data_IF_784684115268
#
_entry.id   IF_784684115268
#
_cell.length_a   1.000
_cell.length_b   1.000
_cell.length_c   1.000
_cell.angle_alpha   90.00
_cell.angle_beta   90.00
_cell.angle_gamma   90.00
#
_symmetry.space_group_name_H-M   'P 1'
#
loop_
_entity.id
_entity.type
_entity.pdbx_description
1 polymer ?
#
# COMPACT_ATOMS: atom_id res chain seq x y z
N UNK A 1 -4.00 -11.16 3.57
CA UNK A 1 -4.54 -10.18 2.21
C UNK A 1 -5.96 -9.54 3.00
N UNK A 2 -6.47 -10.53 3.97
CA UNK A 2 -8.38 -10.59 4.70
C UNK A 2 -7.67 -8.90 5.34
N UNK A 3 -6.54 -8.62 6.12
CA UNK A 3 -6.58 -7.77 6.95
C UNK A 3 -4.93 -6.71 6.12
N UNK A 4 -4.57 -6.02 7.03
CA UNK A 4 -3.70 -5.10 6.75
C UNK A 4 -2.48 -5.17 7.15
N UNK A 5 -2.11 -6.07 8.43
CA UNK A 5 -1.02 -6.08 9.16
C UNK A 5 -0.01 -6.60 8.05
N UNK A 6 0.96 -6.17 8.38
CA UNK A 6 2.42 -6.76 7.87
C UNK A 6 2.26 -5.74 6.43
N UNK A 7 1.41 -4.90 5.67
CA UNK A 7 0.76 -4.24 4.62
C UNK A 7 1.64 -2.60 4.49
N UNK A 8 1.93 -2.14 3.31
CA UNK A 8 2.03 -0.85 3.19
C UNK A 8 0.33 -0.67 2.55
N UNK A 9 -0.64 0.03 2.84
CA UNK A 9 -1.77 0.83 2.39
C UNK A 9 -1.69 1.57 1.73
N UNK A 10 -2.29 2.05 0.41
CA UNK A 10 -2.50 3.01 -0.45
C UNK A 10 -3.81 3.84 -0.78
N UNK A 11 -3.82 5.23 -0.08
CA UNK A 11 -5.34 5.46 -0.07
C UNK A 11 -5.10 6.74 -0.83
N UNK A 12 -6.16 7.85 -1.20
CA UNK A 12 -6.75 9.45 -1.96
C UNK A 12 -6.58 10.17 -0.27
N UNK A 13 -6.35 11.20 -0.84
CA UNK A 13 -6.39 12.34 0.21
C UNK A 13 -7.62 12.18 1.08
N UNK A 14 -8.60 11.61 0.10
CA UNK A 14 -10.17 12.09 0.37
C UNK A 14 -10.35 10.73 1.32
N UNK A 15 -9.75 9.68 1.49
CA UNK A 15 -10.37 8.13 1.96
C UNK A 15 -10.49 7.01 1.34
N UNK A 16 -10.42 7.81 0.20
CA UNK A 16 -11.01 6.65 -0.82
C UNK A 16 -9.66 5.79 -1.85
N UNK A 17 -9.94 4.61 -2.08
CA UNK A 17 -9.15 3.08 -2.50
C UNK A 17 -9.00 3.95 -4.16
N UNK A 18 -7.59 3.94 -4.46
CA UNK A 18 -7.38 4.26 -5.68
C UNK A 18 -7.58 3.06 -6.70
N UNK A 19 -8.42 3.28 -8.17
CA UNK A 19 -8.69 2.29 -9.23
C UNK A 19 -7.74 1.29 -9.32
N UNK A 20 -6.69 1.96 -9.70
CA UNK A 20 -5.09 1.28 -9.85
C UNK A 20 -4.56 0.02 -9.02
N UNK A 21 -4.83 0.04 -7.54
CA UNK A 21 -4.48 -0.28 -6.69
C UNK A 21 -4.63 -2.01 -6.81
N UNK A 22 -3.58 -3.12 -6.60
CA UNK A 22 -3.29 -4.17 -7.30
C UNK A 22 -4.37 -5.16 -6.74
N UNK A 23 -4.27 -4.97 -5.84
CA UNK A 23 -5.71 -6.08 -5.29
C UNK A 23 -7.05 -5.47 -5.10
N UNK A 24 -7.00 -4.13 -5.46
CA UNK A 24 -8.76 -3.91 -5.71
C UNK A 24 -10.02 -4.29 -6.03
N UNK A 25 -9.37 -6.10 -7.08
CA UNK A 25 -10.74 -6.64 -7.48
C UNK A 25 -10.21 -8.06 -7.01
N UNK A 26 -9.29 -8.19 -5.99
CA UNK A 26 -8.97 -9.37 -5.71
C UNK A 26 -10.01 -9.97 -4.58
N UNK A 27 -10.63 -11.26 -4.86
CA UNK A 27 -11.73 -11.34 -4.05
C UNK A 27 -11.11 -11.69 -2.44
N UNK A 28 -11.67 -11.43 -1.25
CA UNK A 28 -11.17 -11.73 0.20
C UNK A 28 -9.70 -10.84 0.31
N UNK A 29 -9.20 -9.87 -0.65
CA UNK A 29 -8.24 -8.99 -0.02
C UNK A 29 -8.77 -7.49 0.08
N UNK A 30 -8.59 -6.36 0.78
CA UNK A 30 -8.35 -5.50 1.33
C UNK A 30 -8.05 -4.74 -0.06
N UNK A 31 -8.69 -3.91 -0.37
CA UNK A 31 -8.54 -3.19 -2.00
C UNK A 31 -7.38 -2.16 -1.43
N UNK A 32 -7.18 -1.36 -0.11
CA UNK A 32 -6.53 -0.75 -0.05
C UNK A 32 -4.79 -0.94 0.04
N UNK A 33 -4.88 -2.46 0.08
CA UNK A 33 -3.16 -2.84 0.18
C UNK A 33 -2.69 -2.68 -1.16
N UNK A 34 -1.23 -2.04 -0.85
CA UNK A 34 -0.35 -2.35 -2.29
C UNK A 34 0.54 -2.93 -2.02
N UNK A 35 1.03 -3.02 -0.78
CA UNK A 35 2.14 -4.07 -1.07
C UNK A 35 2.03 -4.99 0.68
N UNK A 36 2.47 -6.41 0.43
CA UNK A 36 2.22 -7.25 1.51
C UNK A 36 3.60 -8.12 2.08
N UNK A 37 3.92 -8.24 3.07
CA UNK A 37 4.60 -9.31 3.86
C UNK A 37 6.01 -8.51 4.79
N UNK A 38 5.61 -7.25 4.71
CA UNK A 38 6.46 -6.30 5.56
C UNK A 38 6.52 -7.07 6.91
N UNK A 39 7.85 -6.52 7.58
CA UNK A 39 7.66 -7.28 9.41
C UNK A 39 7.59 -6.17 10.29
N UNK A 40 8.60 -5.23 9.99
CA UNK A 40 8.18 -3.50 10.56
C UNK A 40 9.11 -2.98 10.36
N UNK A 41 8.04 -1.81 9.10
CA UNK A 41 9.28 -0.83 8.10
C UNK A 41 8.34 0.23 9.46
N UNK A 42 9.95 1.61 9.43
CA UNK A 42 9.41 2.76 10.51
C UNK A 42 9.25 3.81 9.29
N UNK A 43 10.53 3.88 8.36
CA UNK A 43 10.75 4.64 7.48
C UNK A 43 9.98 4.58 6.13
N UNK A 44 9.46 5.52 5.84
CA UNK A 44 8.88 5.49 4.06
C UNK A 44 9.39 6.98 3.80
N UNK A 45 9.91 6.92 2.84
CA UNK A 45 10.45 8.24 1.85
C UNK A 45 10.52 7.76 0.33
N UNK A 46 10.02 8.91 -0.52
CA UNK A 46 10.13 8.68 -1.78
C UNK A 46 11.43 9.82 -2.59
N UNK A 47 11.81 8.89 -3.06
CA UNK A 47 12.53 9.56 -4.14
C UNK A 47 12.23 10.40 -4.74
N UNK A 48 12.96 11.61 -5.11
CA UNK A 48 12.06 13.01 -5.62
C UNK A 48 12.57 12.41 -7.44
N UNK A 49 13.75 11.92 -7.43
CA UNK A 49 13.82 12.09 -9.03
C UNK A 49 12.98 10.70 -10.04
N UNK A 50 12.66 9.82 -9.02
CA UNK A 50 11.35 8.96 -9.98
C UNK A 50 10.05 8.88 -9.12
N UNK A 51 9.97 9.34 -8.07
CA UNK A 51 8.71 9.23 -7.64
C UNK A 51 8.50 7.93 -6.59
N UNK A 52 9.07 6.93 -6.42
CA UNK A 52 9.14 5.80 -6.02
C UNK A 52 9.45 6.02 -4.71
N UNK A 53 8.17 4.98 -4.03
CA UNK A 53 8.33 5.07 -2.47
C UNK A 53 9.51 3.92 -1.81
N UNK A 54 9.84 4.15 -1.15
CA UNK A 54 11.21 3.24 -0.21
C UNK A 54 10.79 3.34 0.72
N UNK A 55 10.49 1.65 1.10
CA UNK A 55 10.21 1.11 2.93
C UNK A 55 11.90 0.51 3.73
N UNK A 56 11.76 0.97 4.89
CA UNK A 56 12.94 -0.10 5.35
C UNK A 56 12.35 -1.44 6.22
#
# INVERSE_FOLDING_TARGET
>A
LSDTAGSIVRIKTDGTVPEDNPFRAAPGARPAIWSYGHRKPQGLAFDRATGQLWAD
#
